data_IF_505633929126
#
_entry.id   IF_505633929126
#
_cell.length_a   1.000
_cell.length_b   1.000
_cell.length_c   1.000
_cell.angle_alpha   90.00
_cell.angle_beta   90.00
_cell.angle_gamma   90.00
#
_symmetry.space_group_name_H-M   'P 1'
#
loop_
_entity.id
_entity.type
_entity.pdbx_description
1 polymer ?
#
# COMPACT_ATOMS: atom_id res chain seq x y z
N UNK A 1 11.54 -16.14 -11.65
CA UNK A 1 10.35 -16.08 -11.42
C UNK A 1 10.65 -14.41 -12.71
N UNK A 2 9.86 -13.83 -13.41
CA UNK A 2 10.29 -13.09 -14.10
C UNK A 2 9.20 -11.70 -13.53
N UNK A 3 9.62 -10.90 -12.54
CA UNK A 3 8.19 -10.06 -12.25
C UNK A 3 8.21 -8.97 -13.43
N UNK A 4 7.13 -8.59 -13.59
CA UNK A 4 6.67 -7.63 -14.54
C UNK A 4 5.57 -6.69 -13.86
N UNK A 5 4.70 -6.85 -12.41
CA UNK A 5 4.25 -5.67 -11.99
C UNK A 5 4.22 -6.45 -10.36
N UNK A 6 4.52 -4.88 -10.06
CA UNK A 6 4.48 -4.95 -8.58
C UNK A 6 3.74 -4.17 -7.80
N UNK A 7 3.24 -4.27 -6.80
CA UNK A 7 1.97 -3.85 -6.03
C UNK A 7 2.52 -3.44 -4.69
N UNK A 8 2.53 -2.16 -4.23
CA UNK A 8 3.08 -1.58 -3.47
C UNK A 8 2.37 -0.49 -2.04
N UNK A 9 2.03 -1.70 -1.14
CA UNK A 9 1.03 -0.95 -0.45
C UNK A 9 1.97 0.11 0.64
N UNK A 10 1.01 1.41 0.68
CA UNK A 10 1.68 2.63 1.38
C UNK A 10 0.68 3.54 2.09
N UNK A 11 1.34 3.98 3.40
CA UNK A 11 0.64 4.46 4.40
C UNK A 11 1.31 5.94 5.34
N UNK A 12 2.68 5.78 4.65
CA UNK A 12 3.60 7.07 4.94
C UNK A 12 4.31 6.64 6.16
N UNK A 13 4.46 4.89 6.64
CA UNK A 13 5.12 4.82 7.84
C UNK A 13 6.59 4.25 7.07
N UNK A 14 7.68 3.86 7.79
CA UNK A 14 8.94 4.07 7.49
C UNK A 14 9.23 2.78 6.90
N UNK A 15 8.50 1.70 7.40
CA UNK A 15 8.56 -0.02 6.69
C UNK A 15 8.23 0.28 5.30
N UNK A 16 7.03 0.63 5.22
CA UNK A 16 6.09 1.35 3.65
C UNK A 16 7.51 1.70 2.98
N UNK A 17 8.08 3.03 3.41
CA UNK A 17 8.95 3.68 2.72
C UNK A 17 9.90 3.06 2.29
N UNK A 18 10.70 2.58 2.86
CA UNK A 18 11.48 1.19 2.32
C UNK A 18 11.45 0.15 1.54
N UNK A 19 10.30 -0.29 1.96
CA UNK A 19 9.42 -0.99 0.97
C UNK A 19 9.12 -1.02 -0.81
N UNK A 20 8.72 0.75 -0.71
CA UNK A 20 8.39 1.38 -1.56
C UNK A 20 9.93 1.57 -2.68
N UNK A 21 11.09 1.89 -2.09
CA UNK A 21 12.55 2.00 -2.70
C UNK A 21 13.35 0.74 -2.84
N UNK A 22 12.91 -0.49 -2.00
CA UNK A 22 13.34 -1.62 -2.62
C UNK A 22 12.31 -2.06 -4.10
N UNK A 23 11.35 -1.66 -3.89
CA UNK A 23 10.23 -2.21 -4.91
C UNK A 23 10.99 -1.31 -6.68
N UNK A 24 11.34 0.40 -6.27
CA UNK A 24 12.01 0.93 -7.71
C UNK A 24 13.13 0.35 -8.02
N UNK A 25 13.92 -0.23 -6.99
CA UNK A 25 15.08 -0.88 -7.43
C UNK A 25 15.02 -1.88 -8.06
N UNK A 26 13.82 -3.15 -7.97
CA UNK A 26 13.77 -3.98 -8.21
C UNK A 26 13.20 -3.98 -9.55
N UNK A 27 12.15 -2.81 -10.03
CA UNK A 27 11.54 -2.49 -10.85
C UNK A 27 12.43 -2.30 -12.02
N UNK A 28 13.66 -0.96 -11.67
CA UNK A 28 14.69 -0.79 -12.80
C UNK A 28 15.59 -1.97 -13.10
N UNK A 29 15.19 -3.02 -12.28
CA UNK A 29 16.37 -4.13 -12.46
C UNK A 29 15.27 -4.86 -13.55
N UNK A 30 14.08 -5.47 -13.48
CA UNK A 30 13.52 -6.53 -13.92
C UNK A 30 12.85 -5.81 -15.22
N UNK A 31 12.39 -3.99 -15.32
CA UNK A 31 12.12 -3.24 -16.08
C UNK A 31 10.31 -3.69 -15.64
N UNK A 32 10.04 -3.62 -14.39
CA UNK A 32 8.62 -3.90 -14.13
C UNK A 32 7.97 -2.65 -13.84
N UNK A 33 6.51 -2.57 -14.04
CA UNK A 33 5.81 -1.47 -13.61
C UNK A 33 5.70 -1.45 -12.30
N UNK A 34 5.11 -0.21 -11.34
CA UNK A 34 4.58 -0.12 -9.82
C UNK A 34 3.30 0.49 -9.88
N UNK A 35 3.27 -0.23 -9.03
CA UNK A 35 1.47 0.57 -8.58
C UNK A 35 1.33 0.44 -7.45
N UNK A 36 1.65 2.31 -6.67
CA UNK A 36 1.10 2.16 -5.40
C UNK A 36 -0.26 1.94 -4.95
N UNK A 37 -0.34 1.71 -3.47
CA UNK A 37 -1.90 1.93 -3.34
C UNK A 37 -1.83 2.27 -1.65
N UNK A 38 -2.69 3.54 -1.72
CA UNK A 38 -2.93 3.83 -0.27
C UNK A 38 -4.38 3.06 -0.30
N UNK A 39 -4.76 2.70 0.75
CA UNK A 39 -5.96 1.98 1.42
C UNK A 39 -6.48 2.97 3.14
N UNK A 40 -7.27 3.26 3.18
CA UNK A 40 -7.68 4.27 3.70
C UNK A 40 -8.60 3.33 4.70
N UNK A 41 -8.30 3.30 6.16
CA UNK A 41 -8.55 2.33 6.94
C UNK A 41 -9.96 2.62 7.37
N UNK A 42 -11.18 1.99 7.20
CA UNK A 42 -12.49 2.49 7.16
C UNK A 42 -12.73 2.41 8.64
N UNK A 43 -12.11 1.41 9.33
CA UNK A 43 -12.29 1.43 10.99
C UNK A 43 -11.05 2.78 11.53
N UNK A 44 -10.68 2.78 11.45
CA UNK A 44 -9.84 4.37 12.00
C UNK A 44 -10.38 6.02 11.75
N UNK A 45 -11.41 5.54 10.56
CA UNK A 45 -12.20 6.69 10.19
C UNK A 45 -13.34 6.49 11.40
N UNK A 46 -13.78 5.66 11.28
CA UNK A 46 -14.97 5.56 12.82
C UNK A 46 -14.58 5.87 14.09
N UNK A 47 -13.44 5.45 14.26
CA UNK A 47 -12.70 6.05 15.48
C UNK A 47 -12.27 7.22 15.25
N UNK A 48 -11.80 7.59 14.83
CA UNK A 48 -11.60 9.51 14.77
C UNK A 48 -13.06 10.04 15.06
N UNK A 49 -13.73 9.99 14.24
CA UNK A 49 -15.38 10.09 14.01
C UNK A 49 -16.85 9.80 14.58
N UNK A 50 -16.04 9.40 16.01
CA UNK A 50 -17.30 9.01 17.20
C UNK A 50 -18.87 9.18 16.86
N UNK A 51 -18.90 9.89 16.61
CA UNK A 51 -20.43 10.79 16.35
C UNK A 51 -21.25 11.15 15.15
N UNK A 52 -20.31 11.36 13.86
CA UNK A 52 -20.52 11.99 13.12
C UNK A 52 -20.95 11.07 11.49
N UNK A 53 -21.94 10.94 10.60
CA UNK A 53 -21.81 10.20 9.78
C UNK A 53 -21.12 10.55 9.07
N UNK A 54 -20.82 9.34 8.21
CA UNK A 54 -19.67 9.76 6.99
C UNK A 54 -20.29 10.22 6.08
N UNK A 55 -19.63 11.60 6.07
CA UNK A 55 -20.55 12.76 5.11
C UNK A 55 -19.62 12.58 3.69
N UNK A 56 -20.05 12.36 2.23
CA UNK A 56 -19.53 12.63 1.33
C UNK A 56 -18.05 13.72 1.46
N UNK A 57 -18.24 14.55 1.98
CA UNK A 57 -17.02 15.28 2.37
C UNK A 57 -16.08 15.02 2.92
N UNK A 58 -16.24 14.21 4.02
CA UNK A 58 -15.25 13.41 4.93
C UNK A 58 -14.68 12.66 4.28
N UNK A 59 -15.41 11.69 3.47
CA UNK A 59 -14.45 10.62 2.54
C UNK A 59 -13.56 11.40 1.04
N UNK A 60 -14.38 12.78 0.70
CA UNK A 60 -13.36 13.27 0.13
C UNK A 60 -12.37 13.75 0.93
N UNK A 61 -12.01 14.21 2.02
CA UNK A 61 -10.98 14.67 2.91
C UNK A 61 -9.53 13.71 3.26
N UNK A 62 -10.95 12.26 3.05
CA UNK A 62 -9.83 11.03 3.42
C UNK A 62 -8.79 10.92 2.38
N UNK A 63 -9.65 10.99 0.89
CA UNK A 63 -9.27 9.96 -0.17
C UNK A 63 -8.01 11.15 -0.51
N UNK A 64 -7.98 12.93 -0.19
CA UNK A 64 -7.08 13.83 -0.53
C UNK A 64 -5.90 13.61 0.12
N UNK A 65 -5.91 12.92 1.67
CA UNK A 65 -4.74 12.74 2.05
C UNK A 65 -4.00 11.29 1.67
N UNK A 66 -4.72 10.63 1.29
CA UNK A 66 -4.00 9.74 0.50
C UNK A 66 -3.41 9.93 -0.56
N UNK A 67 -3.95 10.83 -1.45
CA UNK A 67 -3.23 11.56 -2.92
C UNK A 67 -2.54 12.57 -2.19
N UNK A 68 -2.48 12.98 -1.38
CA UNK A 68 -1.13 13.93 -1.24
C UNK A 68 0.05 12.84 -0.56
N UNK A 69 0.30 12.03 0.16
CA UNK A 69 0.86 10.89 0.35
C UNK A 69 1.75 10.61 -1.09
N UNK A 70 0.81 10.16 -2.09
CA UNK A 70 0.94 9.29 -3.17
C UNK A 70 1.54 10.16 -4.05
N UNK A 71 0.99 11.23 -4.14
CA UNK A 71 1.72 12.54 -4.95
C UNK A 71 3.52 12.95 -4.49
N UNK A 72 3.60 13.02 -3.15
CA UNK A 72 5.07 12.86 -2.51
C UNK A 72 5.58 11.67 -3.40
N UNK A 73 5.31 10.66 -3.02
CA UNK A 73 5.74 9.45 -3.69
C UNK A 73 6.16 9.14 -5.04
N UNK A 74 5.67 9.66 -5.58
CA UNK A 74 5.60 9.50 -7.25
C UNK A 74 6.55 10.95 -7.35
N UNK A 75 7.22 11.71 -7.00
CA UNK A 75 8.25 12.64 -7.01
C UNK A 75 9.35 11.76 -7.36
N UNK A 76 9.52 11.03 -6.53
CA UNK A 76 10.79 10.04 -6.53
C UNK A 76 10.78 8.68 -7.19
N UNK A 77 9.90 8.71 -7.95
CA UNK A 77 9.88 7.76 -9.44
C UNK A 77 10.56 7.98 -10.65
N UNK A 78 11.63 7.45 -11.04
CA UNK A 78 12.03 7.30 -12.21
C UNK A 78 11.15 7.83 -13.40
N UNK A 79 11.88 8.35 -14.76
CA UNK A 79 10.78 8.52 -15.67
C UNK A 79 10.99 7.28 -16.12
N UNK A 80 11.79 6.21 -15.85
CA UNK A 80 11.75 5.14 -16.69
C UNK A 80 11.05 4.17 -16.15
N UNK A 81 9.96 3.97 -14.93
CA UNK A 81 9.65 3.46 -14.38
C UNK A 81 8.17 3.39 -14.51
N UNK A 82 7.50 2.54 -15.63
CA UNK A 82 6.11 2.84 -15.52
C UNK A 82 5.57 2.57 -14.32
N UNK A 83 4.16 3.88 -13.96
CA UNK A 83 3.90 3.67 -12.61
C UNK A 83 2.32 3.41 -12.88
N UNK A 84 1.89 3.31 -11.63
CA UNK A 84 0.20 3.26 -11.28
C UNK A 84 -0.25 3.52 -9.99
N UNK A 85 -1.20 4.24 -9.66
CA UNK A 85 -1.56 5.08 -8.15
C UNK A 85 -2.79 4.58 -8.28
N UNK A 86 -3.38 3.81 -7.09
CA UNK A 86 -4.55 3.83 -6.49
C UNK A 86 -4.88 3.99 -5.00
N UNK A 87 -5.87 4.63 -4.66
CA UNK A 87 -5.91 5.27 -3.62
C UNK A 87 -7.92 4.16 -2.86
N UNK A 88 -8.01 3.55 -2.17
CA UNK A 88 -9.14 2.90 -1.43
C UNK A 88 -9.20 3.07 -0.35
N UNK A 89 -10.90 2.65 0.01
CA UNK A 89 -10.85 3.16 1.31
C UNK A 89 -11.99 1.52 1.78
N UNK A 90 -11.56 1.54 2.90
CA UNK A 90 -11.92 0.13 3.37
C UNK A 90 -10.72 -1.01 4.56
N UNK A 91 -10.88 -2.10 3.93
CA UNK A 91 -9.85 -2.86 5.41
C UNK A 91 -8.59 -3.11 4.31
N UNK A 92 -7.44 -3.10 4.76
CA UNK A 92 -6.32 -2.77 4.24
C UNK A 92 -5.65 -3.99 3.23
N UNK A 93 -6.16 -4.58 4.38
CA UNK A 93 -5.68 -6.56 4.10
C UNK A 93 -6.35 -7.36 3.30
N UNK A 94 -7.72 -7.63 3.14
CA UNK A 94 -8.48 -8.01 2.30
C UNK A 94 -8.72 -7.33 0.40
N UNK A 95 -8.65 -5.62 0.72
CA UNK A 95 -8.48 -4.79 -0.51
C UNK A 95 -6.73 -5.10 -0.83
N UNK A 96 -6.05 -5.06 -0.66
CA UNK A 96 -4.55 -5.47 -1.01
C UNK A 96 -4.24 -6.73 -1.80
N UNK A 97 -5.27 -7.68 -0.90
CA UNK A 97 -5.18 -9.11 -1.35
C UNK A 97 -6.07 -9.14 -2.88
N UNK A 98 -7.03 -8.22 -2.87
CA UNK A 98 -8.12 -8.48 -3.92
C UNK A 98 -7.36 -7.76 -5.16
N UNK A 99 -6.97 -6.27 -4.45
CA UNK A 99 -6.13 -6.11 -5.90
C UNK A 99 -4.93 -6.52 -6.57
N UNK A 100 -4.67 -7.00 -5.71
CA UNK A 100 -3.20 -8.35 -6.48
C UNK A 100 -3.36 -9.05 -6.65
N UNK A 101 -4.48 -9.81 -6.62
CA UNK A 101 -5.43 -11.32 -7.93
C UNK A 101 -6.06 -10.11 -8.71
N UNK A 102 -6.60 -9.33 -8.60
CA UNK A 102 -7.64 -8.89 -9.87
C UNK A 102 -6.58 -8.09 -10.66
N UNK A 103 -5.71 -7.34 -10.32
CA UNK A 103 -4.54 -7.10 -11.30
C UNK A 103 -3.99 -7.83 -11.90
N UNK A 104 -3.56 -9.40 -11.78
CA UNK A 104 -2.51 -9.89 -11.86
C UNK A 104 -0.86 -10.09 -11.32
N UNK A 105 -1.15 -9.26 -10.21
CA UNK A 105 0.58 -8.85 -10.03
C UNK A 105 1.34 -10.11 -9.64
N UNK A 106 2.78 -9.65 -10.01
CA UNK A 106 3.51 -10.91 -9.87
C UNK A 106 4.08 -11.27 -8.58
N UNK A 107 4.16 -10.12 -8.04
CA UNK A 107 4.32 -9.52 -5.94
C UNK A 107 4.39 -8.28 -5.54
N UNK A 108 3.98 -8.45 -4.30
CA UNK A 108 3.59 -7.35 -3.66
C UNK A 108 5.10 -7.16 -2.56
N UNK A 109 4.99 -5.94 -2.30
CA UNK A 109 6.23 -5.93 -1.79
C UNK A 109 5.59 -4.36 -0.78
N UNK A 110 5.56 -4.38 0.78
CA UNK A 110 4.92 -4.14 1.66
C UNK A 110 5.91 -3.59 3.03
N UNK A 111 5.48 -2.99 3.89
CA UNK A 111 6.38 -2.79 5.22
C UNK A 111 5.62 -3.96 6.16
N UNK A 112 6.49 -4.54 6.74
CA UNK A 112 6.24 -5.14 8.17
C UNK A 112 5.08 -5.08 8.98
N UNK A 113 5.16 -4.01 9.19
CA UNK A 113 4.09 -2.70 10.38
C UNK A 113 3.42 -1.09 9.62
N UNK A 114 2.38 -1.07 9.55
CA UNK A 114 1.83 -0.27 9.52
C UNK A 114 2.28 1.15 10.94
N UNK A 115 1.50 2.71 10.24
CA UNK A 115 1.54 3.16 10.84
C UNK A 115 0.83 3.05 12.53
N UNK A 116 1.29 3.58 13.63
CA UNK A 116 0.57 2.84 14.59
C UNK A 116 1.43 2.05 15.80
N UNK A 117 2.18 1.21 15.18
CA UNK A 117 3.01 -0.03 15.15
C UNK A 117 4.21 0.22 16.84
N UNK A 118 3.55 -0.14 17.31
CA UNK A 118 4.11 0.29 18.84
C UNK A 118 5.95 -0.46 18.92
N UNK A 119 5.71 -1.89 18.24
CA UNK A 119 6.73 -3.22 18.29
C UNK A 119 7.36 -3.07 16.59
N UNK A 120 8.33 -2.85 16.38
CA UNK A 120 8.92 -3.18 15.06
C UNK A 120 9.29 -4.99 14.92
N UNK A 121 9.37 -5.64 16.00
CA UNK A 121 9.24 -7.01 15.74
C UNK A 121 8.22 -7.88 15.58
N UNK A 122 6.72 -7.29 15.73
CA UNK A 122 5.74 -7.97 15.29
C UNK A 122 5.34 -7.29 13.99
N UNK A 123 5.13 -8.24 12.94
CA UNK A 123 4.66 -8.05 12.30
C UNK A 123 3.57 -7.99 11.58
N UNK A 124 2.43 -6.56 11.44
CA UNK A 124 1.23 -5.78 11.62
C UNK A 124 0.24 -7.08 11.06
N UNK A 125 -1.05 -6.62 11.40
CA UNK A 125 -2.30 -7.34 11.11
C UNK A 125 -2.41 -7.20 9.81
N UNK A 126 -2.76 -6.12 9.04
CA UNK A 126 -2.51 -6.23 7.62
C UNK A 126 -1.19 -7.28 6.57
N UNK A 127 -0.08 -7.20 6.88
CA UNK A 127 1.06 -8.13 6.71
C UNK A 127 0.55 -8.96 6.88
N UNK A 128 0.09 -9.60 8.10
CA UNK A 128 -0.30 -11.07 8.55
C UNK A 128 -1.42 -11.68 7.25
N UNK A 129 -2.33 -10.33 7.34
CA UNK A 129 -3.66 -10.73 6.30
C UNK A 129 -3.00 -11.04 4.79
N UNK A 130 -2.01 -10.32 4.41
CA UNK A 130 -1.48 -10.22 2.94
C UNK A 130 -0.76 -11.74 2.49
N UNK A 131 0.47 -11.79 3.54
CA UNK A 131 0.55 -13.25 3.45
C UNK A 131 0.16 -14.66 3.56
N UNK A 132 -0.93 -14.31 4.13
CA UNK A 132 -2.00 -15.68 4.36
C UNK A 132 -2.76 -15.96 2.87
N UNK A 133 -2.98 -14.90 2.56
CA UNK A 133 -4.21 -14.61 1.33
C UNK A 133 -3.79 -13.72 -0.05
N UNK A 134 -2.92 -13.78 0.24
CA UNK A 134 -2.62 -13.34 -1.43
C UNK A 134 -2.07 -14.20 -2.58
N UNK A 135 -2.24 -14.25 -3.71
CA UNK A 135 -2.17 -15.30 -4.15
C UNK A 135 -0.78 -14.98 -5.64
N UNK A 136 0.23 -14.49 -5.12
CA UNK A 136 1.08 -14.17 -5.47
C UNK A 136 2.22 -13.86 -4.29
N UNK A 137 3.90 -14.39 -4.70
CA UNK A 137 4.48 -13.85 -3.65
C UNK A 137 4.07 -12.52 -2.97
N UNK A 138 5.07 -12.61 -1.81
CA UNK A 138 4.60 -11.11 -0.81
C UNK A 138 6.40 -10.79 0.07
N UNK A 139 6.87 -9.74 -0.48
CA UNK A 139 8.16 -9.23 0.44
C UNK A 139 7.66 -8.20 1.31
N UNK A 140 7.94 -8.62 2.66
CA UNK A 140 8.03 -8.09 4.04
C UNK A 140 9.06 -7.19 4.29
N UNK A 141 8.89 -5.96 4.45
CA UNK A 141 10.00 -5.05 4.74
C UNK A 141 10.40 -4.86 5.60
N UNK A 142 11.09 -4.72 6.69
CA UNK A 142 10.92 -4.06 8.18
C UNK A 142 11.20 -3.01 7.72
#
# INVERSE_FOLDING_TARGET
>A
METKKILVPVDGSEPANRAFHIALDLAAKDKAEVTLIDVVDANDMLYATSKVMISPEFYTTIKRKGKELITELEKEIPESIPHSTEIHVGLPGPMIASVAKEGHFDLIIMGNSGKGALDAFVTGSVSQYVIHHANCPVMIVK
#
